data_IF_570297844937
#
_entry.id   IF_570297844937
#
_cell.length_a   1.000
_cell.length_b   1.000
_cell.length_c   1.000
_cell.angle_alpha   90.00
_cell.angle_beta   90.00
_cell.angle_gamma   90.00
#
_symmetry.space_group_name_H-M   'P 1'
#
loop_
_entity.id
_entity.type
_entity.pdbx_description
1 polymer ?
#
# COMPACT_ATOMS: atom_id res chain seq x y z
N UNK A 1 -14.34 29.90 -8.11
CA UNK A 1 -13.14 28.24 -8.15
C UNK A 1 -13.44 27.68 -6.31
N UNK A 2 -13.92 26.94 -6.18
CA UNK A 2 -13.83 26.43 -4.78
C UNK A 2 -12.29 25.76 -5.08
N UNK A 3 -11.35 26.04 -4.48
CA UNK A 3 -10.45 24.76 -4.56
C UNK A 3 -10.54 23.76 -3.90
N UNK A 4 -10.45 22.60 -4.82
CA UNK A 4 -10.51 21.24 -4.49
C UNK A 4 -9.63 21.26 -3.00
N UNK A 5 -10.22 20.49 -2.14
CA UNK A 5 -9.76 20.62 -0.96
C UNK A 5 -8.73 19.58 -1.15
N UNK A 6 -7.57 19.49 -0.97
CA UNK A 6 -6.54 18.53 -1.46
C UNK A 6 -6.18 17.82 -0.28
N UNK A 7 -6.57 16.84 0.06
CA UNK A 7 -6.52 16.23 1.55
C UNK A 7 -5.07 16.42 1.99
N UNK A 8 -4.31 16.35 2.67
CA UNK A 8 -2.79 16.37 2.86
C UNK A 8 -2.13 15.04 3.21
N UNK A 9 -2.01 14.33 1.95
CA UNK A 9 -1.60 12.99 1.67
C UNK A 9 -0.41 12.92 2.15
N UNK A 10 0.72 13.69 1.85
CA UNK A 10 1.82 13.73 2.58
C UNK A 10 2.14 13.75 3.95
N UNK A 11 1.30 14.40 4.40
CA UNK A 11 1.61 14.63 6.05
C UNK A 11 0.95 13.48 6.83
N UNK A 12 -0.56 13.10 6.40
CA UNK A 12 -1.08 11.92 6.17
C UNK A 12 0.12 10.25 6.82
N UNK A 13 0.99 10.59 5.57
CA UNK A 13 1.78 9.39 4.75
C UNK A 13 2.81 9.26 6.04
N UNK A 14 3.21 10.29 6.16
CA UNK A 14 4.30 10.57 7.17
C UNK A 14 4.58 10.05 8.31
N UNK A 15 2.77 10.57 8.88
CA UNK A 15 2.53 10.09 10.25
C UNK A 15 1.74 8.47 10.14
N UNK A 16 1.18 8.01 9.27
CA UNK A 16 1.34 6.21 9.27
C UNK A 16 2.45 5.59 8.75
N UNK A 17 3.32 6.06 8.78
CA UNK A 17 4.97 5.33 8.42
C UNK A 17 5.70 5.83 9.90
N UNK A 18 5.67 7.11 10.76
CA UNK A 18 6.25 6.83 12.14
C UNK A 18 5.12 6.49 13.36
N UNK A 19 3.79 5.72 12.80
CA UNK A 19 2.89 5.34 14.18
C UNK A 19 3.41 3.85 14.29
N UNK A 20 4.69 3.23 13.33
CA UNK A 20 5.00 1.46 13.91
C UNK A 20 6.42 1.84 14.76
N UNK A 21 7.00 3.34 14.47
CA UNK A 21 8.03 3.52 15.11
C UNK A 21 7.86 4.40 16.62
N UNK A 22 6.93 4.95 16.78
CA UNK A 22 6.38 4.99 18.07
C UNK A 22 5.93 3.99 18.59
N UNK A 23 5.37 2.88 18.36
CA UNK A 23 4.48 1.84 19.04
C UNK A 23 6.15 1.00 19.59
N UNK A 24 7.15 1.19 18.88
CA UNK A 24 8.66 0.24 19.25
C UNK A 24 9.27 1.54 20.62
N UNK A 25 9.09 2.37 20.48
CA UNK A 25 9.58 3.29 21.16
C UNK A 25 8.90 3.85 22.51
N UNK A 26 7.55 3.62 22.39
CA UNK A 26 6.96 3.93 23.74
C UNK A 26 6.03 2.98 23.98
N UNK A 27 5.80 1.79 23.16
CA UNK A 27 4.77 0.71 23.77
C UNK A 27 5.59 -0.30 23.55
N UNK A 28 7.23 -0.46 23.98
CA UNK A 28 7.90 -2.07 23.72
C UNK A 28 7.32 -3.14 22.37
N UNK A 29 6.95 -2.34 21.28
CA UNK A 29 6.12 -3.64 20.40
C UNK A 29 7.31 -4.30 19.66
N UNK A 30 7.19 -5.54 19.54
CA UNK A 30 7.95 -6.42 19.10
C UNK A 30 7.84 -5.96 17.44
N UNK A 31 9.02 -6.92 17.24
CA UNK A 31 9.52 -7.09 15.41
C UNK A 31 7.75 -7.63 15.06
N UNK A 32 7.40 -8.40 15.62
CA UNK A 32 6.56 -9.55 14.85
C UNK A 32 4.87 -8.21 15.11
N UNK A 33 4.80 -7.30 16.43
CA UNK A 33 3.50 -6.33 16.54
C UNK A 33 3.59 -5.26 14.92
N UNK A 34 4.84 -5.04 14.41
CA UNK A 34 5.22 -3.98 13.41
C UNK A 34 4.90 -4.98 12.41
N UNK A 35 5.52 -5.87 11.89
CA UNK A 35 4.99 -6.55 10.78
C UNK A 35 3.87 -7.24 10.58
N UNK A 36 2.98 -7.80 11.33
CA UNK A 36 1.58 -7.90 11.82
C UNK A 36 0.78 -6.58 11.46
N UNK A 37 1.29 -5.49 11.63
CA UNK A 37 0.27 -4.23 11.16
C UNK A 37 -0.02 -3.90 10.42
N UNK A 38 1.49 -3.92 9.55
CA UNK A 38 1.80 -4.02 8.34
C UNK A 38 1.12 -5.11 7.40
N UNK A 39 0.85 -6.43 7.27
CA UNK A 39 0.15 -6.82 6.65
C UNK A 39 -0.89 -6.67 6.67
N UNK A 40 -1.87 -6.49 8.32
CA UNK A 40 -3.33 -5.96 7.95
C UNK A 40 -3.24 -4.62 7.09
N UNK A 41 -2.20 -3.64 6.80
CA UNK A 41 -2.37 -2.64 6.42
C UNK A 41 -2.59 -2.90 4.61
N UNK A 42 -1.81 -4.04 3.95
CA UNK A 42 -1.82 -4.99 3.10
C UNK A 42 -3.31 -5.24 2.72
N UNK A 43 -3.82 -6.10 3.50
CA UNK A 43 -5.26 -6.62 3.76
C UNK A 43 -6.22 -5.32 3.06
N UNK A 44 -6.50 -4.89 4.11
CA UNK A 44 -6.99 -3.78 4.27
C UNK A 44 -7.05 -2.95 2.79
N UNK A 45 -5.66 -2.79 2.34
CA UNK A 45 -5.61 -1.47 0.54
C UNK A 45 -6.12 -2.74 -0.21
N UNK A 46 -5.48 -4.62 -0.25
CA UNK A 46 -6.50 -4.81 -0.82
C UNK A 46 -7.85 -5.41 -1.07
N UNK A 47 -8.63 -5.01 0.10
CA UNK A 47 -9.53 -4.58 0.19
C UNK A 47 -10.52 -3.54 -0.78
N UNK A 48 -9.68 -2.11 -0.55
CA UNK A 48 -10.22 -1.06 -0.88
C UNK A 48 -9.99 -0.94 -2.33
N UNK A 49 -8.84 -1.35 -2.79
CA UNK A 49 -8.66 -1.69 -4.39
C UNK A 49 -9.24 -2.40 -5.10
N UNK A 50 -10.51 -3.83 -4.40
CA UNK A 50 -11.47 -4.41 -4.77
C UNK A 50 -13.05 -3.96 -5.30
N UNK A 51 -12.88 -3.13 -4.52
CA UNK A 51 -14.18 -1.96 -4.11
C UNK A 51 -13.87 -0.48 -5.18
N UNK A 52 -12.73 0.27 -5.57
CA UNK A 52 -12.39 0.76 -6.55
C UNK A 52 -12.29 0.32 -7.75
N UNK A 53 -12.06 -1.13 -8.33
CA UNK A 53 -12.36 -2.05 -9.30
C UNK A 53 -13.74 -2.08 -9.52
N UNK A 54 -14.38 -2.42 -8.73
CA UNK A 54 -16.11 -2.15 -9.12
C UNK A 54 -16.50 -0.94 -9.66
N UNK A 55 -16.11 -0.24 -9.30
CA UNK A 55 -16.55 1.46 -9.40
C UNK A 55 -16.00 2.06 -10.61
N UNK A 56 -14.84 1.72 -10.91
CA UNK A 56 -13.76 2.32 -12.03
C UNK A 56 -14.07 2.33 -13.84
N UNK A 57 -14.45 3.39 -13.80
CA UNK A 57 -14.95 3.84 -15.26
C UNK A 57 -14.46 3.22 -16.63
N UNK A 58 -12.94 3.83 -16.39
CA UNK A 58 -12.32 3.57 -17.39
C UNK A 58 -11.44 2.25 -18.07
N UNK A 59 -11.98 2.30 -19.33
CA UNK A 59 -11.76 0.83 -20.33
C UNK A 59 -10.28 0.87 -20.36
N UNK A 60 -9.63 -0.15 -20.04
CA UNK A 60 -7.97 -0.44 -20.47
C UNK A 60 -8.07 -0.22 -21.82
N UNK A 61 -6.34 0.45 -22.43
CA UNK A 61 -6.61 0.61 -23.79
C UNK A 61 -5.71 -0.98 -24.20
N UNK A 62 -5.88 -1.15 -25.93
CA UNK A 62 -4.89 -2.23 -26.20
C UNK A 62 -3.81 -2.52 -26.52
N UNK A 63 -3.32 -3.85 -25.44
CA UNK A 63 -2.09 -4.08 -25.59
C UNK A 63 -1.61 -4.78 -26.46
N UNK A 64 -0.93 -4.21 -27.84
CA UNK A 64 -0.55 -5.04 -28.70
C UNK A 64 0.85 -6.08 -28.53
N UNK A 65 1.38 -5.96 -27.72
CA UNK A 65 2.30 -6.66 -27.30
C UNK A 65 1.95 -8.11 -26.80
N UNK A 66 0.34 -8.28 -26.23
CA UNK A 66 -0.10 -9.49 -25.29
C UNK A 66 -1.31 -9.90 -26.19
N UNK A 67 -0.78 -11.33 -26.42
CA UNK A 67 -1.38 -12.61 -26.74
C UNK A 67 -1.60 -13.79 -26.20
N UNK A 68 -3.17 -14.13 -25.73
CA UNK A 68 -3.62 -15.18 -25.21
C UNK A 68 -3.84 -15.84 -26.06
N UNK A 69 -2.81 -17.38 -25.81
CA UNK A 69 -3.39 -18.33 -26.80
C UNK A 69 -2.71 -18.23 -27.93
N UNK A 70 -1.47 -17.30 -28.01
CA UNK A 70 -1.23 -16.54 -29.58
C UNK A 70 -2.31 -15.91 -30.36
N UNK A 71 -3.12 -15.49 -29.86
CA UNK A 71 -3.92 -14.56 -30.40
C UNK A 71 -3.81 -13.18 -29.47
N UNK A 72 -4.33 -11.94 -30.13
CA UNK A 72 -4.43 -10.82 -29.51
C UNK A 72 -5.44 -11.17 -28.50
N UNK A 73 -4.98 -10.55 -27.19
CA UNK A 73 -6.17 -10.18 -26.62
C UNK A 73 -7.32 -8.93 -26.80
N UNK A 74 -8.64 -9.87 -26.88
CA UNK A 74 -9.99 -9.34 -27.23
C UNK A 74 -10.62 -8.33 -25.90
N UNK A 75 -11.00 -7.34 -26.20
CA UNK A 75 -11.75 -6.11 -24.87
C UNK A 75 -12.48 -6.97 -23.95
N UNK A 76 -12.85 -8.13 -24.52
CA UNK A 76 -14.08 -8.51 -24.04
C UNK A 76 -13.48 -9.50 -22.53
N UNK A 77 -12.01 -9.80 -22.74
CA UNK A 77 -11.41 -10.55 -21.50
C UNK A 77 -10.82 -9.17 -21.05
N UNK A 78 -10.12 -8.44 -21.54
CA UNK A 78 -9.44 -7.35 -20.96
C UNK A 78 -10.16 -6.07 -19.88
N UNK A 79 -11.59 -6.17 -20.20
CA UNK A 79 -12.52 -5.45 -19.40
C UNK A 79 -13.37 -6.00 -18.71
N UNK A 80 -13.05 -7.41 -18.67
CA UNK A 80 -13.91 -8.54 -17.62
C UNK A 80 -13.88 -8.22 -16.45
N UNK A 81 -14.01 -7.20 -15.55
CA UNK A 81 -14.01 -6.63 -14.49
C UNK A 81 -14.55 -7.81 -13.00
N UNK A 82 -15.10 -8.85 -13.42
CA UNK A 82 -15.58 -9.67 -12.40
C UNK A 82 -14.03 -11.09 -12.49
N UNK A 83 -13.81 -11.13 -13.53
CA UNK A 83 -12.49 -11.99 -13.83
C UNK A 83 -11.41 -11.31 -13.27
N UNK A 84 -11.27 -9.60 -13.40
CA UNK A 84 -10.09 -9.25 -13.26
C UNK A 84 -10.22 -9.16 -11.27
N UNK A 85 -10.96 -9.15 -10.80
CA UNK A 85 -11.29 -8.86 -9.24
C UNK A 85 -10.67 -10.59 -8.89
N UNK A 86 -11.92 -11.30 -9.41
CA UNK A 86 -11.11 -12.69 -8.63
C UNK A 86 -9.67 -12.95 -9.36
N UNK A 87 -9.03 -13.17 -10.10
CA UNK A 87 -7.79 -13.43 -10.30
C UNK A 87 -6.78 -12.33 -9.59
N UNK A 88 -7.09 -10.91 -9.26
CA UNK A 88 -6.57 -9.99 -8.43
C UNK A 88 -6.56 -10.88 -6.71
N UNK A 89 -8.05 -10.78 -6.59
CA UNK A 89 -8.10 -11.43 -5.26
C UNK A 89 -7.45 -12.47 -4.58
N UNK A 90 -7.21 -13.20 -5.84
CA UNK A 90 -6.51 -15.18 -5.67
C UNK A 90 -5.52 -14.71 -5.31
N UNK A 91 -4.62 -13.91 -6.37
CA UNK A 91 -3.11 -13.75 -6.02
C UNK A 91 -2.67 -13.09 -4.71
N UNK A 92 -4.14 -12.48 -4.46
CA UNK A 92 -3.64 -11.50 -3.01
C UNK A 92 -3.30 -12.24 -2.16
N UNK A 93 -4.88 -12.99 -2.05
CA UNK A 93 -4.93 -13.99 -1.06
C UNK A 93 -3.68 -14.64 -0.85
N UNK A 94 -3.71 -15.28 -1.82
CA UNK A 94 -2.11 -16.48 -2.02
C UNK A 94 -0.72 -15.71 -1.34
N UNK A 95 -0.24 -14.55 -1.94
CA UNK A 95 0.68 -13.94 -1.38
C UNK A 95 0.52 -13.63 0.30
N UNK A 96 -1.20 -13.07 0.39
CA UNK A 96 -0.75 -12.80 1.78
C UNK A 96 -0.92 -13.76 2.78
N UNK A 97 -1.38 -15.12 2.20
CA UNK A 97 -1.45 -16.44 3.06
C UNK A 97 -0.21 -16.69 3.64
N UNK A 98 0.91 -17.13 2.09
CA UNK A 98 2.47 -17.15 2.11
C UNK A 98 3.19 -16.17 3.58
N UNK A 99 3.09 -14.96 3.54
CA UNK A 99 3.00 -14.04 4.22
C UNK A 99 2.66 -14.07 6.06
N UNK A 100 1.40 -14.74 5.91
CA UNK A 100 1.12 -14.84 7.31
C UNK A 100 2.21 -16.22 8.10
N UNK A 101 1.82 -17.30 7.35
CA UNK A 101 2.79 -18.63 7.76
C UNK A 101 3.88 -18.03 7.61
N UNK A 102 4.60 -16.81 7.37
CA UNK A 102 6.07 -16.86 7.14
C UNK A 102 6.15 -16.43 8.68
N UNK A 103 5.22 -14.90 8.80
CA UNK A 103 5.08 -14.25 10.04
C UNK A 103 4.86 -14.99 11.57
N UNK A 104 3.99 -16.33 11.07
CA UNK A 104 3.46 -16.78 12.27
C UNK A 104 4.41 -17.59 12.88
N UNK A 105 5.14 -18.33 11.67
CA UNK A 105 6.38 -19.60 11.93
C UNK A 105 7.78 -18.95 12.78
N UNK A 106 8.37 -17.77 11.46
CA UNK A 106 9.54 -17.86 11.79
C UNK A 106 9.80 -16.66 12.58
N UNK A 107 9.05 -15.37 12.54
CA UNK A 107 8.88 -14.37 13.77
C UNK A 107 7.71 -14.95 14.82
N UNK A 108 6.98 -15.41 14.83
CA UNK A 108 6.32 -15.13 16.18
C UNK A 108 7.32 -16.70 16.94
N UNK A 109 7.74 -17.72 16.48
CA UNK A 109 8.29 -18.95 16.99
C UNK A 109 10.02 -18.16 17.73
N UNK A 110 10.37 -17.50 16.41
CA UNK A 110 11.64 -16.61 16.82
C UNK A 110 11.71 -15.68 18.44
N UNK A 111 10.60 -15.05 18.68
CA UNK A 111 10.35 -14.51 19.77
C UNK A 111 9.49 -14.65 20.93
N UNK A 112 10.25 -15.58 21.66
CA UNK A 112 9.31 -15.96 22.70
C UNK A 112 9.42 -14.91 23.58
N UNK A 113 8.10 -14.98 24.66
CA UNK A 113 7.61 -13.81 25.71
C UNK A 113 8.55 -13.15 26.42
N UNK A 114 8.92 -11.65 25.88
CA UNK A 114 9.68 -11.09 26.65
C UNK A 114 9.02 -10.16 27.70
N UNK A 115 9.41 -10.52 28.91
CA UNK A 115 8.52 -9.10 29.57
C UNK A 115 8.47 -8.22 29.26
N UNK A 116 7.23 -7.34 29.76
CA UNK A 116 6.81 -5.78 28.98
C UNK A 116 6.94 -5.83 27.62
N UNK A 117 6.84 -7.04 26.63
CA UNK A 117 5.95 -6.55 25.63
C UNK A 117 5.13 -7.65 25.34
N UNK A 118 4.09 -7.05 24.77
CA UNK A 118 2.84 -8.12 24.38
C UNK A 118 3.14 -9.33 23.71
N UNK A 119 2.43 -9.93 24.01
CA UNK A 119 2.71 -11.23 23.62
C UNK A 119 1.89 -11.30 22.45
N UNK A 120 2.33 -12.69 21.34
CA UNK A 120 2.58 -12.63 19.95
C UNK A 120 0.44 -12.93 20.11
N UNK A 121 0.13 -13.67 20.77
CA UNK A 121 -1.50 -13.72 21.07
C UNK A 121 -1.93 -12.52 21.11
N UNK A 122 -2.06 -11.90 22.20
CA UNK A 122 -2.62 -10.20 22.36
C UNK A 122 -2.58 -9.65 20.95
N UNK A 123 -1.42 -9.66 20.58
CA UNK A 123 -1.36 -9.00 19.19
C UNK A 123 -2.05 -9.16 18.44
N UNK A 124 -2.34 -10.72 17.80
CA UNK A 124 -2.95 -10.96 16.55
C UNK A 124 -4.59 -11.01 17.32
N UNK A 125 -5.01 -11.05 18.48
CA UNK A 125 -6.40 -11.10 18.89
C UNK A 125 -6.81 -9.54 18.78
N UNK A 126 -5.37 -8.27 18.79
CA UNK A 126 -5.70 -7.34 18.57
C UNK A 126 -6.62 -6.81 20.64
N UNK A 127 -5.79 -7.49 21.26
CA UNK A 127 -5.79 -7.21 22.77
C UNK A 127 -4.94 -5.77 23.29
N UNK A 128 -3.90 -5.69 22.83
CA UNK A 128 -3.18 -4.29 22.96
C UNK A 128 -3.87 -2.99 22.45
N UNK A 129 -3.81 -2.07 22.81
CA UNK A 129 -4.80 -1.17 22.92
C UNK A 129 -4.46 -0.29 21.80
N UNK A 130 -2.88 0.13 21.50
CA UNK A 130 -1.82 0.57 20.82
C UNK A 130 -2.25 -0.21 19.56
N UNK A 131 -2.18 -1.49 19.44
CA UNK A 131 -2.58 -2.56 18.01
C UNK A 131 -3.56 -2.05 17.34
N UNK A 132 -4.65 -2.06 18.03
CA UNK A 132 -6.04 -1.70 17.80
C UNK A 132 -6.51 -0.21 17.58
N UNK A 133 -6.04 0.53 17.83
CA UNK A 133 -5.89 2.22 17.41
C UNK A 133 -4.93 2.31 15.85
N UNK A 134 -4.00 1.63 16.15
CA UNK A 134 -3.12 1.00 14.39
C UNK A 134 -4.01 1.00 13.47
N UNK A 135 -4.70 -0.15 13.74
CA UNK A 135 -5.78 -0.84 12.64
C UNK A 135 -6.86 0.33 12.18
N UNK A 136 -7.15 0.51 13.28
CA UNK A 136 -8.60 1.63 13.18
C UNK A 136 -7.71 3.05 12.37
N UNK A 137 -6.80 3.12 12.56
CA UNK A 137 -5.76 4.60 11.78
C UNK A 137 -6.04 4.15 10.17
N UNK A 138 -5.16 3.15 10.00
CA UNK A 138 -4.67 2.37 8.98
C UNK A 138 -6.32 2.59 8.32
N UNK A 139 -7.21 1.69 8.93
CA UNK A 139 -8.88 1.71 8.37
C UNK A 139 -9.34 2.84 7.88
N UNK A 140 -9.28 4.11 8.60
CA UNK A 140 -9.62 5.30 8.32
C UNK A 140 -8.75 5.82 7.59
N UNK A 141 -7.45 5.38 6.84
CA UNK A 141 -6.38 6.37 6.19
C UNK A 141 -7.30 5.50 4.75
N UNK A 142 -7.45 4.78 4.52
CA UNK A 142 -7.97 3.56 3.13
C UNK A 142 -9.22 3.97 2.89
N UNK A 143 -9.80 4.14 4.20
CA UNK A 143 -11.55 4.86 3.88
C UNK A 143 -11.46 6.38 3.38
N UNK A 144 -10.66 6.88 3.70
CA UNK A 144 -11.05 8.50 3.77
C UNK A 144 -9.63 8.57 1.80
N UNK A 145 -8.95 7.70 1.79
CA UNK A 145 -7.93 7.75 0.09
C UNK A 145 -9.93 7.30 -0.58
N UNK A 146 -10.12 6.04 -0.16
CA UNK A 146 -11.33 5.79 -1.29
C UNK A 146 -12.49 6.63 -1.57
N UNK A 147 -12.55 7.15 -0.17
CA UNK A 147 -13.91 9.05 -0.20
C UNK A 147 -13.62 9.46 -1.18
N UNK A 148 -11.82 10.20 -1.29
CA UNK A 148 -11.50 11.51 -1.78
C UNK A 148 -11.56 10.63 -2.94
N UNK A 149 -11.25 9.65 -3.73
CA UNK A 149 -10.88 8.91 -4.95
C UNK A 149 -12.50 9.05 -6.04
N UNK A 150 -13.32 8.61 -4.77
CA UNK A 150 -14.65 8.69 -5.65
C UNK A 150 -15.56 9.72 -5.44
N UNK A 151 -15.18 10.78 -4.54
CA UNK A 151 -15.69 11.85 -4.37
C UNK A 151 -14.92 13.18 -5.46
N UNK A 152 -13.74 13.06 -5.74
CA UNK A 152 -13.20 13.92 -6.35
C UNK A 152 -13.39 13.09 -7.90
N UNK A 153 -14.27 12.53 -8.35
CA UNK A 153 -13.92 11.82 -9.57
C UNK A 153 -13.40 10.81 -10.45
N UNK A 154 -12.07 10.66 -9.83
CA UNK A 154 -10.59 10.06 -10.01
C UNK A 154 -11.11 8.68 -10.55
N UNK A 155 -12.06 8.19 -10.21
CA UNK A 155 -12.75 6.76 -10.47
C UNK A 155 -13.43 6.74 -12.21
N UNK A 156 -13.62 7.67 -12.41
CA UNK A 156 -13.93 8.10 -13.84
C UNK A 156 -12.37 7.70 -14.86
N UNK A 157 -11.50 8.05 -14.67
CA UNK A 157 -10.35 7.77 -15.08
C UNK A 157 -9.15 6.74 -14.47
N UNK A 158 -10.05 5.97 -13.46
CA UNK A 158 -9.34 5.06 -13.46
C UNK A 158 -9.67 3.61 -14.09
N UNK A 159 -8.61 2.50 -14.07
CA UNK A 159 -8.98 1.08 -14.98
C UNK A 159 -8.98 0.13 -13.80
N UNK A 160 -9.90 -0.81 -14.60
CA UNK A 160 -9.76 -1.97 -12.88
C UNK A 160 -8.44 -2.68 -13.34
N UNK A 161 -7.33 -2.94 -14.42
CA UNK A 161 -5.83 -3.37 -15.01
C UNK A 161 -5.18 -2.36 -13.94
N UNK A 162 -5.66 -1.46 -13.98
CA UNK A 162 -4.58 -0.28 -12.87
C UNK A 162 -4.35 -0.81 -11.46
N UNK A 163 -5.48 -1.16 -10.88
CA UNK A 163 -5.44 -1.39 -9.62
C UNK A 163 -5.30 -2.74 -9.29
N UNK A 164 -5.58 -3.94 -10.71
CA UNK A 164 -5.41 -5.23 -10.00
C UNK A 164 -3.27 -5.58 -10.22
N UNK A 165 -2.47 -4.68 -9.75
CA UNK A 165 -1.01 -4.79 -9.80
C UNK A 165 -0.69 -5.94 -8.57
N UNK A 166 0.16 -6.83 -9.23
CA UNK A 166 0.02 -8.14 -7.96
C UNK A 166 1.24 -7.63 -6.94
N UNK A 167 1.78 -6.89 -7.50
CA UNK A 167 2.89 -6.13 -6.55
C UNK A 167 3.05 -4.59 -6.74
N UNK A 168 3.19 -4.14 -5.67
CA UNK A 168 3.69 -2.62 -5.75
C UNK A 168 5.02 -2.31 -4.66
N UNK A 169 5.45 -1.14 -5.36
CA UNK A 169 6.90 -0.68 -4.54
C UNK A 169 6.93 -1.21 -2.68
N UNK A 170 5.55 -0.46 -2.05
CA UNK A 170 5.06 -0.89 -1.07
C UNK A 170 5.53 -2.74 -1.00
N UNK A 171 4.68 -3.58 -1.20
CA UNK A 171 4.95 -4.87 -1.09
C UNK A 171 6.17 -5.39 -1.25
N UNK A 172 7.23 -5.08 -1.88
CA UNK A 172 8.32 -5.40 -2.27
C UNK A 172 9.55 -4.84 -1.05
N UNK A 173 9.43 -3.55 -0.59
CA UNK A 173 9.80 -2.87 0.86
C UNK A 173 9.57 -3.73 1.46
N UNK A 174 8.17 -4.37 2.11
CA UNK A 174 7.98 -5.50 2.99
C UNK A 174 8.59 -6.40 2.96
N UNK A 175 8.91 -7.43 1.60
CA UNK A 175 9.40 -8.15 1.86
C UNK A 175 11.16 -8.34 1.96
N UNK A 176 11.28 -7.46 1.35
CA UNK A 176 13.00 -7.03 1.49
C UNK A 176 13.28 -6.84 3.15
N UNK A 177 12.35 -5.77 3.91
CA UNK A 177 12.20 -5.64 5.00
C UNK A 177 12.37 -6.60 6.46
N UNK A 178 11.23 -7.22 5.61
CA UNK A 178 11.00 -8.61 6.53
C UNK A 178 11.79 -10.00 6.37
N UNK A 179 12.32 -10.26 5.37
CA UNK A 179 13.85 -11.17 4.75
C UNK A 179 14.92 -10.58 5.83
N UNK A 180 15.08 -9.04 5.36
CA UNK A 180 16.71 -8.81 5.80
C UNK A 180 16.44 -8.61 7.48
N UNK A 181 15.43 -8.44 7.71
CA UNK A 181 15.22 -7.88 9.41
C UNK A 181 14.96 -9.60 10.23
N UNK A 182 14.27 -10.69 9.73
CA UNK A 182 14.02 -11.43 10.14
C UNK A 182 15.87 -12.00 10.14
N UNK A 183 16.07 -12.45 8.94
CA UNK A 183 17.97 -13.27 9.56
C UNK A 183 18.55 -12.50 9.90
N UNK A 184 18.20 -11.14 9.73
CA UNK A 184 19.28 -10.34 10.48
C UNK A 184 18.95 -10.09 12.43
N UNK A 185 17.84 -10.31 12.51
CA UNK A 185 17.68 -10.53 14.16
C UNK A 185 18.53 -11.87 14.44
N UNK A 186 17.84 -12.86 13.73
CA UNK A 186 17.60 -14.16 13.59
C UNK A 186 19.72 -15.00 13.85
N UNK A 187 20.27 -14.04 12.81
CA UNK A 187 21.73 -14.54 12.28
C UNK A 187 22.82 -13.12 13.27
N UNK A 188 22.10 -11.90 13.51
CA UNK A 188 22.96 -11.05 13.64
C UNK A 188 22.78 -9.96 15.16
N UNK A 189 21.42 -10.85 15.35
CA UNK A 189 20.96 -10.12 16.52
C UNK A 189 22.11 -9.94 17.79
N UNK A 190 22.54 -11.20 18.58
CA UNK A 190 23.30 -11.57 19.70
C UNK A 190 25.02 -11.08 19.04
N UNK A 191 25.34 -11.15 18.30
CA UNK A 191 26.74 -10.83 17.81
C UNK A 191 26.60 -9.01 17.90
N UNK A 192 25.93 -8.39 17.00
CA UNK A 192 25.69 -7.17 17.16
C UNK A 192 25.52 -6.20 18.33
N UNK A 193 24.63 -6.53 18.70
CA UNK A 193 23.57 -5.59 20.25
C UNK A 193 23.98 -6.08 21.52
N UNK A 194 24.67 -7.80 21.92
CA UNK A 194 24.75 -8.30 23.10
C UNK A 194 23.78 -8.70 23.94
N UNK A 195 23.41 -7.69 24.79
CA UNK A 195 22.27 -8.06 25.87
C UNK A 195 21.41 -7.12 25.68
N UNK A 196 21.84 -5.78 25.05
CA UNK A 196 20.95 -4.71 24.55
C UNK A 196 19.63 -5.08 23.85
N UNK A 197 18.09 -6.02 24.69
CA UNK A 197 17.11 -6.55 23.98
C UNK A 197 16.55 -5.39 23.39
N UNK A 198 16.73 -4.11 23.48
CA UNK A 198 15.67 -2.93 22.72
C UNK A 198 16.39 -1.95 21.74
N UNK A 199 17.66 -2.58 21.18
CA UNK A 199 18.36 -2.41 20.13
C UNK A 199 17.68 -2.91 18.66
N UNK A 200 17.68 -3.81 18.80
CA UNK A 200 17.34 -4.61 17.35
C UNK A 200 16.03 -4.30 16.72
N UNK A 201 15.36 -4.45 17.59
CA UNK A 201 13.84 -3.74 17.36
C UNK A 201 13.57 -2.35 17.08
N UNK A 202 14.52 -1.76 17.63
CA UNK A 202 14.49 0.26 17.33
C UNK A 202 15.65 0.21 15.86
N UNK A 203 16.48 -0.43 15.62
CA UNK A 203 17.20 -0.55 14.27
C UNK A 203 16.29 -1.09 13.13
N UNK A 204 15.21 -1.82 13.45
CA UNK A 204 15.07 -2.42 12.42
C UNK A 204 13.89 -1.56 11.96
N UNK A 205 13.11 -1.33 12.96
CA UNK A 205 11.69 -0.83 13.00
C UNK A 205 12.32 1.00 12.19
N UNK A 206 13.49 1.28 12.79
CA UNK A 206 13.33 2.68 12.08
C UNK A 206 14.06 3.16 10.45
N UNK A 207 14.85 1.25 10.06
CA UNK A 207 15.37 0.85 8.77
C UNK A 207 13.93 0.99 7.88
N UNK A 208 13.00 0.17 8.71
CA UNK A 208 11.88 0.05 7.73
C UNK A 208 11.27 1.05 7.26
N UNK A 209 10.64 1.87 8.67
CA UNK A 209 9.90 3.41 8.34
C UNK A 209 10.75 3.97 7.30
N UNK A 210 12.00 4.34 7.75
CA UNK A 210 12.55 5.27 6.46
C UNK A 210 12.69 4.73 5.11
N UNK A 211 12.77 3.19 4.52
CA UNK A 211 12.36 2.85 3.26
C UNK A 211 10.72 2.81 3.03
N UNK A 212 9.85 2.49 3.60
CA UNK A 212 8.94 2.39 3.39
C UNK A 212 8.18 3.90 2.67
N UNK A 213 8.82 5.00 4.01
CA UNK A 213 8.78 6.26 3.57
C UNK A 213 9.14 6.76 2.42
N UNK A 214 10.24 6.77 2.37
CA UNK A 214 10.92 6.62 0.54
C UNK A 214 10.43 6.33 -0.22
N UNK A 215 10.04 5.24 -0.27
CA UNK A 215 9.29 4.68 -1.26
C UNK A 215 7.85 4.99 -1.64
N UNK A 216 7.15 5.36 -0.15
CA UNK A 216 5.67 6.44 -0.31
C UNK A 216 5.88 7.12 -0.96
N UNK A 217 6.70 7.65 -0.61
CA UNK A 217 7.46 9.83 -1.39
C UNK A 217 7.35 9.34 -2.56
N UNK A 218 8.14 8.12 -3.10
CA UNK A 218 8.42 8.15 -4.99
C UNK A 218 6.89 7.90 -5.29
N UNK A 219 6.07 7.28 -4.62
CA UNK A 219 5.03 6.46 -5.41
C UNK A 219 4.17 7.87 -5.31
N UNK A 220 4.15 8.86 -4.39
CA UNK A 220 3.35 10.08 -4.49
C UNK A 220 3.46 11.04 -5.21
N UNK A 221 4.91 11.62 -5.76
CA UNK A 221 5.30 12.35 -6.39
C UNK A 221 5.29 11.92 -7.56
N UNK A 222 5.47 10.58 -7.85
CA UNK A 222 4.94 10.40 -9.24
C UNK A 222 3.29 10.29 -9.71
N UNK A 223 2.95 10.70 -9.04
CA UNK A 223 0.75 10.73 -9.48
C UNK A 223 0.66 12.81 -9.61
N UNK A 224 1.38 13.35 -8.75
CA UNK A 224 1.84 15.06 -9.02
C UNK A 224 1.97 15.24 -10.38
N UNK A 225 3.35 14.21 -10.95
CA UNK A 225 3.65 14.69 -12.41
C UNK A 225 2.96 14.46 -13.18
N UNK A 226 2.01 13.36 -13.21
CA UNK A 226 0.74 12.91 -13.94
C UNK A 226 -0.39 13.92 -14.23
N UNK A 227 -0.84 14.24 -12.86
CA UNK A 227 -1.73 15.32 -12.74
C UNK A 227 -1.17 16.52 -13.19
N UNK A 228 -0.25 17.24 -13.35
CA UNK A 228 0.45 18.42 -13.89
C UNK A 228 0.33 18.14 -15.50
N UNK A 229 1.21 17.48 -15.80
CA UNK A 229 1.29 16.59 -17.78
C UNK A 229 -0.48 16.80 -18.12
N UNK A 230 -1.40 16.12 -17.16
CA UNK A 230 -2.39 16.41 -17.69
C UNK A 230 -3.46 17.48 -17.55
N UNK A 231 -2.93 18.38 -16.80
CA UNK A 231 -3.65 19.97 -17.02
C UNK A 231 -2.92 20.57 -17.78
N UNK A 232 -1.35 20.36 -18.39
CA UNK A 232 -1.08 20.89 -19.45
C UNK A 232 -1.61 20.40 -20.81
N UNK A 233 -1.52 19.59 -21.03
CA UNK A 233 -2.59 19.07 -21.98
C UNK A 233 -3.53 19.49 -22.56
N UNK A 234 -4.53 19.44 -21.20
CA UNK A 234 -6.11 19.64 -21.69
C UNK A 234 -6.10 21.74 -21.90
N UNK A 235 -5.41 21.85 -20.77
CA UNK A 235 -5.04 24.01 -21.17
C UNK A 235 -4.72 24.10 -22.46
N UNK A 236 -3.87 22.93 -22.78
CA UNK A 236 -3.03 22.91 -24.74
C UNK A 236 -4.56 22.65 -25.36
N UNK A 237 -5.38 21.78 -25.13
CA UNK A 237 -6.41 21.34 -26.24
C UNK A 237 -7.63 22.43 -26.10
N UNK A 238 -7.99 23.09 -24.90
CA UNK A 238 -8.87 24.41 -24.69
C UNK A 238 -8.61 25.29 -25.43
N UNK A 239 -7.08 26.11 -25.04
CA UNK A 239 -7.02 27.38 -26.04
C UNK A 239 -7.03 27.00 -27.86
N UNK A 240 -6.73 25.65 -28.37
CA UNK A 240 -6.46 25.14 -29.68
C UNK A 240 -8.42 25.14 -29.62
N UNK A 241 -9.36 24.79 -28.81
CA UNK A 241 -10.85 24.99 -29.41
C UNK A 241 -11.07 26.53 -29.25
N UNK A 242 -10.62 27.31 -28.31
CA UNK A 242 -10.64 29.03 -28.47
C UNK A 242 -10.62 29.67 -29.78
N UNK A 243 -9.52 28.90 -30.46
CA UNK A 243 -8.72 29.12 -31.85
C UNK A 243 -9.78 29.03 -33.28
N UNK A 244 -11.03 28.45 -32.79
CA UNK A 244 -11.84 28.41 -34.69
C UNK A 244 -12.62 29.59 -34.54
N UNK A 245 -11.73 30.27 -36.01
CA UNK A 245 -12.20 31.15 -36.64
C UNK A 245 -14.34 30.50 -36.42
N UNK A 246 -14.72 31.89 -36.27
CA UNK A 246 -16.02 32.03 -36.36
C UNK A 246 -16.17 32.16 -38.17
N UNK A 247 -16.15 31.34 -38.57
CA UNK A 247 -16.87 31.37 -40.11
C UNK A 247 -17.89 32.41 -40.39
N UNK A 248 -18.39 33.42 -40.46
CA UNK A 248 -18.96 34.62 -40.71
C UNK A 248 -18.99 34.08 -42.26
N UNK A 249 -20.16 34.17 -43.19
CA UNK A 249 -20.02 33.82 -45.05
C UNK A 249 -21.27 32.49 -44.84
#
# INVERSE_FOLDING_TARGET
>A
MAGKAQFPRVPTLLLMNLFPLAGVLFFNWSFFAIIYIYWWETVILSFFNVLKMAKAAKRAEARPNVTINGAPETESIRNNKPLIMVTYMGTRAFILFIYLVFILVFIGMYQGNRPGQPSMGEIILFMDPFMKAGIVAVLIYYLTDYLVWRFTGDWQETTAASLAMPFDGRSIVMHVVIVLGAVSTAFLGETLFGSEQKAAPILFASFFVIMKTAVDLWAESGKKDRETVVLETLGKKRGNDDARPTTQG
#
